data_IF_989399513648
#
_entry.id   IF_989399513648
#
_cell.length_a   1.000
_cell.length_b   1.000
_cell.length_c   1.000
_cell.angle_alpha   90.00
_cell.angle_beta   90.00
_cell.angle_gamma   90.00
#
_symmetry.space_group_name_H-M   'P 1'
#
loop_
_entity.id
_entity.type
_entity.pdbx_description
1 polymer ?
#
# COMPACT_ATOMS: atom_id res chain seq x y z
N UNK A 1 17.46 -8.99 15.08
CA UNK A 1 18.15 -7.87 15.13
C UNK A 1 16.77 -7.05 14.71
N UNK A 2 15.77 -7.58 13.29
CA UNK A 2 14.63 -6.81 12.93
C UNK A 2 13.60 -6.61 14.15
N UNK A 3 13.05 -7.63 14.29
CA UNK A 3 12.19 -8.12 15.07
C UNK A 3 12.11 -6.88 16.56
N UNK A 4 13.09 -6.96 16.80
CA UNK A 4 13.56 -6.09 18.40
C UNK A 4 13.78 -4.96 17.86
N UNK A 5 14.32 -4.10 16.92
CA UNK A 5 13.83 -2.95 16.31
C UNK A 5 12.35 -2.45 16.20
N UNK A 6 11.60 -3.49 15.84
CA UNK A 6 10.49 -3.20 15.81
C UNK A 6 9.29 -2.91 17.13
N UNK A 7 10.18 -3.52 17.81
CA UNK A 7 8.89 -3.64 19.92
C UNK A 7 9.47 -2.63 20.13
N UNK A 8 10.73 -1.26 20.02
CA UNK A 8 10.94 -0.47 20.15
C UNK A 8 9.61 0.79 19.87
N UNK A 9 9.43 1.61 20.62
CA UNK A 9 8.11 2.62 20.19
C UNK A 9 8.37 3.47 18.66
N UNK A 10 9.89 3.64 18.50
CA UNK A 10 9.83 4.05 17.19
C UNK A 10 9.34 2.88 16.24
N UNK A 11 9.55 2.02 15.74
CA UNK A 11 9.42 0.69 15.22
C UNK A 11 7.93 0.41 15.00
N UNK A 12 6.97 1.08 16.16
CA UNK A 12 5.63 0.49 16.14
C UNK A 12 4.55 1.70 15.71
N UNK A 13 5.90 3.33 15.48
CA UNK A 13 5.04 4.31 14.96
C UNK A 13 5.76 4.00 13.36
N UNK A 14 6.31 3.29 13.05
CA UNK A 14 6.59 3.21 11.65
C UNK A 14 5.86 1.83 11.11
N UNK A 15 5.46 0.92 11.67
CA UNK A 15 4.56 -0.01 11.18
C UNK A 15 3.42 0.91 10.76
N UNK A 16 2.82 1.53 12.04
CA UNK A 16 1.80 2.76 12.14
C UNK A 16 1.67 3.17 10.87
N UNK A 17 2.74 3.88 10.48
CA UNK A 17 3.12 4.90 9.37
C UNK A 17 2.89 4.00 8.02
N UNK A 18 3.55 3.06 8.00
CA UNK A 18 3.39 1.82 6.89
C UNK A 18 2.04 1.86 6.69
N UNK A 19 1.64 1.43 7.52
CA UNK A 19 -0.33 0.85 7.39
C UNK A 19 -0.78 1.72 6.88
N UNK A 20 -1.01 3.41 7.19
CA UNK A 20 -1.27 4.58 6.91
C UNK A 20 -1.12 4.66 5.67
N UNK A 21 0.28 4.34 5.05
CA UNK A 21 0.64 4.65 3.53
C UNK A 21 -0.28 3.46 2.84
N UNK A 22 -0.36 2.10 3.07
CA UNK A 22 -0.73 1.19 2.58
C UNK A 22 -2.14 1.48 2.23
N UNK A 23 -3.25 1.84 3.65
CA UNK A 23 -4.76 1.86 3.10
C UNK A 23 -5.11 3.23 2.20
N UNK A 24 -4.23 4.12 2.06
CA UNK A 24 -4.26 5.69 1.07
C UNK A 24 -3.62 5.29 -0.12
N UNK A 25 -2.60 4.10 -0.49
CA UNK A 25 -2.35 3.36 -1.82
C UNK A 25 -3.34 2.49 -1.93
N UNK A 26 -4.03 1.64 -1.20
CA UNK A 26 -5.06 0.98 -1.49
C UNK A 26 -6.43 1.34 -2.05
N UNK A 27 -7.16 2.52 -1.39
CA UNK A 27 -8.24 3.31 -1.43
C UNK A 27 -7.71 3.91 -2.67
N UNK A 28 -6.88 4.50 -3.24
CA UNK A 28 -6.62 5.10 -4.45
C UNK A 28 -6.41 3.76 -5.38
N UNK A 29 -5.71 3.10 -6.05
CA UNK A 29 -5.86 1.89 -6.63
C UNK A 29 -6.92 1.47 -7.04
N UNK A 30 -7.89 0.93 -5.84
CA UNK A 30 -9.14 0.53 -5.68
C UNK A 30 -9.77 1.16 -7.15
N UNK A 31 -10.00 2.71 -6.47
CA UNK A 31 -10.95 3.86 -7.71
C UNK A 31 -10.05 3.37 -9.01
N UNK A 32 -8.76 3.72 -9.07
CA UNK A 32 -7.96 4.05 -10.37
C UNK A 32 -8.15 2.42 -11.28
N UNK A 33 -7.62 1.63 -10.74
CA UNK A 33 -8.10 0.24 -11.15
C UNK A 33 -9.55 -0.46 -11.50
N UNK A 34 -10.25 -0.15 -10.48
CA UNK A 34 -11.86 -1.04 -10.79
C UNK A 34 -12.54 0.43 -11.52
N UNK A 35 -12.35 1.34 -11.26
CA UNK A 35 -13.07 2.60 -11.66
C UNK A 35 -12.65 2.90 -13.02
N UNK A 36 -11.09 2.57 -13.48
CA UNK A 36 -10.78 2.90 -15.03
C UNK A 36 -11.08 1.82 -15.87
N UNK A 37 -11.51 0.27 -14.78
CA UNK A 37 -12.26 -0.49 -16.20
C UNK A 37 -13.72 0.07 -16.45
N UNK A 38 -14.41 0.18 -15.38
CA UNK A 38 -16.02 0.30 -15.57
C UNK A 38 -16.01 1.95 -16.51
N UNK A 39 -15.11 2.54 -16.37
CA UNK A 39 -15.30 3.73 -17.31
C UNK A 39 -14.58 3.27 -18.31
N UNK A 40 -13.58 3.08 -18.95
CA UNK A 40 -13.53 2.70 -20.20
C UNK A 40 -13.93 1.83 -20.97
N UNK A 41 -14.39 0.57 -20.34
CA UNK A 41 -15.34 -0.54 -20.80
C UNK A 41 -16.78 -0.20 -20.86
N UNK A 42 -17.44 0.63 -20.23
CA UNK A 42 -18.46 0.69 -20.12
C UNK A 42 -19.46 -0.94 -19.46
N UNK A 43 -18.47 -1.11 -18.48
CA UNK A 43 -18.88 -2.44 -18.07
C UNK A 43 -19.42 -2.60 -16.74
N UNK A 44 -20.54 -2.53 -16.15
CA UNK A 44 -20.34 -2.53 -14.99
C UNK A 44 -20.29 -3.47 -13.87
N UNK A 45 -19.93 -3.36 -12.88
CA UNK A 45 -19.36 -4.73 -11.96
C UNK A 45 -20.09 -5.97 -11.72
N UNK A 46 -21.52 -5.64 -11.89
CA UNK A 46 -22.28 -7.25 -12.43
C UNK A 46 -22.33 -7.89 -13.17
N UNK A 47 -21.70 -7.02 -14.80
CA UNK A 47 -21.43 -8.23 -15.79
C UNK A 47 -20.01 -8.81 -15.72
N UNK A 48 -19.20 -8.36 -14.56
CA UNK A 48 -17.47 -8.94 -14.60
C UNK A 48 -17.59 -10.27 -14.47
N UNK A 49 -16.58 -10.95 -15.15
CA UNK A 49 -17.31 -12.31 -14.33
C UNK A 49 -15.68 -12.71 -13.84
N UNK A 50 -15.58 -13.98 -12.78
CA UNK A 50 -15.17 -14.14 -11.46
C UNK A 50 -13.66 -13.43 -12.03
N UNK A 51 -13.10 -14.20 -13.60
CA UNK A 51 -11.68 -13.88 -13.01
C UNK A 51 -11.66 -12.29 -13.63
N UNK A 52 -12.54 -11.40 -14.07
CA UNK A 52 -11.80 -10.19 -14.19
C UNK A 52 -11.79 -9.57 -12.59
N UNK A 53 -12.56 -10.02 -11.56
CA UNK A 53 -12.66 -9.75 -10.10
C UNK A 53 -11.23 -10.08 -9.93
N UNK A 54 -10.92 -11.56 -9.84
CA UNK A 54 -9.42 -11.76 -9.13
C UNK A 54 -7.96 -11.00 -9.96
N UNK A 55 -8.33 -10.53 -11.30
CA UNK A 55 -7.02 -10.12 -12.20
C UNK A 55 -6.94 -8.92 -11.61
N UNK A 56 -8.40 -8.28 -11.40
CA UNK A 56 -8.46 -6.73 -11.01
C UNK A 56 -8.01 -6.45 -9.75
N UNK A 57 -8.36 -7.12 -8.96
CA UNK A 57 -7.73 -7.39 -7.14
C UNK A 57 -6.21 -8.10 -7.55
N UNK A 58 -5.77 -8.88 -7.55
CA UNK A 58 -4.37 -9.07 -8.27
C UNK A 58 -3.90 -7.86 -8.28
N UNK A 59 -4.11 -7.30 -9.18
CA UNK A 59 -3.82 -6.09 -10.01
C UNK A 59 -3.28 -4.73 -8.53
N UNK A 60 -4.50 -4.25 -7.97
CA UNK A 60 -4.53 -3.38 -7.06
C UNK A 60 -3.63 -4.02 -5.92
N UNK A 61 -3.41 -5.48 -5.81
CA UNK A 61 -2.88 -6.05 -4.15
C UNK A 61 -0.88 -6.13 -4.57
N UNK A 62 -0.45 -6.01 -5.73
CA UNK A 62 0.51 -6.12 -6.40
C UNK A 62 1.16 -4.71 -6.51
N UNK A 63 0.30 -3.64 -6.66
CA UNK A 63 0.43 -2.50 -7.25
C UNK A 63 0.38 -2.07 -5.38
N UNK A 64 -0.11 -2.19 -5.05
CA UNK A 64 -0.44 -1.59 -3.46
C UNK A 64 0.99 -1.87 -2.43
N UNK A 65 1.17 -2.98 -2.59
CA UNK A 65 2.54 -3.60 -1.96
C UNK A 65 3.61 -3.01 -2.32
N UNK A 66 3.35 -2.81 -3.43
CA UNK A 66 4.99 -2.23 -4.56
C UNK A 66 5.36 -0.64 -3.92
N UNK A 67 4.02 0.16 -3.97
CA UNK A 67 4.02 1.22 -3.45
C UNK A 67 4.28 1.69 -2.12
N UNK A 68 3.55 0.54 -0.84
CA UNK A 68 3.75 0.30 0.20
C UNK A 68 5.41 0.52 0.58
N UNK A 69 6.17 -0.67 -0.24
CA UNK A 69 7.54 -1.02 -0.24
C UNK A 69 7.99 -0.06 -0.46
N UNK A 70 7.97 0.84 -1.80
CA UNK A 70 8.90 2.00 -1.79
C UNK A 70 8.78 3.25 -0.78
N UNK A 71 7.88 3.59 -0.15
CA UNK A 71 7.14 4.08 0.33
C UNK A 71 8.01 4.26 2.37
N UNK A 72 8.07 2.20 2.38
CA UNK A 72 9.17 2.18 3.46
C UNK A 72 9.98 2.25 3.48
N UNK A 73 10.84 3.10 2.14
CA UNK A 73 12.62 3.36 2.28
C UNK A 73 12.92 4.55 3.35
N UNK A 74 12.00 5.76 2.66
CA UNK A 74 12.01 7.10 3.45
C UNK A 74 11.22 6.86 4.72
N UNK A 75 10.13 6.46 4.75
CA UNK A 75 9.30 6.25 6.37
C UNK A 75 10.73 5.40 6.95
N UNK A 76 11.37 4.36 6.78
CA UNK A 76 12.75 3.67 7.15
C UNK A 76 13.83 4.79 7.90
N UNK A 77 14.48 5.65 6.87
CA UNK A 77 15.22 6.74 7.11
C UNK A 77 14.32 7.63 7.74
N UNK A 78 13.61 8.49 7.77
CA UNK A 78 12.38 9.32 9.04
C UNK A 78 12.90 8.92 10.75
N UNK A 79 12.03 7.86 10.54
CA UNK A 79 12.47 6.77 11.65
C UNK A 79 13.09 5.91 12.33
N UNK A 80 13.89 5.82 11.87
CA UNK A 80 15.20 5.10 12.19
C UNK A 80 17.16 5.68 11.96
N UNK A 81 16.87 6.55 11.27
CA UNK A 81 17.57 7.72 10.51
C UNK A 81 18.73 7.91 11.68
N UNK A 82 19.70 8.26 11.54
CA UNK A 82 20.79 8.35 13.03
C UNK A 82 20.28 9.97 13.14
N UNK A 83 19.58 10.28 14.38
CA UNK A 83 19.31 11.74 14.85
C UNK A 83 21.37 12.25 14.76
N UNK A 84 22.01 12.57 14.51
CA UNK A 84 22.95 13.55 14.79
C UNK A 84 22.53 14.50 16.42
N UNK A 85 22.80 14.08 17.61
CA UNK A 85 22.87 14.48 18.68
C UNK A 85 22.72 15.98 17.99
N UNK A 86 22.31 16.92 18.90
CA UNK A 86 22.10 18.41 19.05
C UNK A 86 22.09 18.42 20.46
#
# INVERSE_FOLDING_TARGET
MIREKLKRPEGKKFLLAIFVVFCVALTILIRATIGGVVEEYNMPLSTWTTQMYLLQGAMVLVYTLVLTLIFSLPLGFYFFGEKSDR
#
